data_IF_327455892034
#
_entry.id   IF_327455892034
#
_cell.length_a   1.000
_cell.length_b   1.000
_cell.length_c   1.000
_cell.angle_alpha   90.00
_cell.angle_beta   90.00
_cell.angle_gamma   90.00
#
_symmetry.space_group_name_H-M   'P 1'
#
loop_
_entity.id
_entity.type
_entity.pdbx_description
1 polymer ?
#
# COMPACT_ATOMS: atom_id res chain seq x y z
N UNK A 1 -29.00 -28.51 -48.01
CA UNK A 1 -29.62 -27.98 -46.25
C UNK A 1 -28.39 -28.12 -45.28
N UNK A 2 -27.74 -26.98 -45.51
CA UNK A 2 -26.91 -26.58 -44.24
C UNK A 2 -27.50 -26.49 -43.12
N UNK A 3 -27.27 -26.97 -42.04
CA UNK A 3 -27.60 -27.11 -40.52
C UNK A 3 -26.52 -26.68 -39.56
N UNK A 4 -27.01 -24.68 -39.53
CA UNK A 4 -26.13 -24.05 -38.51
C UNK A 4 -26.57 -24.61 -36.84
N UNK A 5 -25.45 -24.91 -36.23
CA UNK A 5 -25.76 -24.92 -35.18
C UNK A 5 -25.16 -24.02 -34.34
N UNK A 6 -25.94 -23.36 -33.76
CA UNK A 6 -26.13 -22.21 -32.89
C UNK A 6 -25.89 -22.61 -31.08
N UNK A 7 -24.32 -22.22 -31.04
CA UNK A 7 -24.07 -22.96 -29.64
C UNK A 7 -24.49 -21.61 -29.07
N UNK A 8 -25.68 -21.30 -28.33
CA UNK A 8 -25.71 -20.10 -27.30
C UNK A 8 -25.04 -20.66 -25.82
N UNK A 9 -24.20 -19.84 -25.93
CA UNK A 9 -22.99 -19.35 -24.49
C UNK A 9 -23.73 -19.26 -23.41
N UNK A 10 -24.02 -20.34 -22.55
CA UNK A 10 -25.04 -20.14 -21.35
C UNK A 10 -24.67 -18.95 -20.49
N UNK A 11 -25.12 -17.73 -20.37
CA UNK A 11 -24.72 -16.45 -19.59
C UNK A 11 -24.41 -17.04 -17.89
N UNK A 12 -24.75 -17.78 -16.81
CA UNK A 12 -24.42 -18.40 -15.77
C UNK A 12 -23.05 -18.60 -15.70
N UNK A 13 -22.77 -19.66 -16.89
CA UNK A 13 -21.32 -19.97 -16.83
C UNK A 13 -19.93 -19.02 -16.63
N UNK A 14 -20.82 -17.66 -16.92
CA UNK A 14 -19.01 -16.46 -17.42
C UNK A 14 -19.33 -15.37 -16.17
N UNK A 15 -20.63 -15.30 -15.21
CA UNK A 15 -20.56 -15.01 -13.94
C UNK A 15 -20.10 -15.91 -13.09
N UNK A 16 -20.05 -17.16 -13.14
CA UNK A 16 -19.12 -18.13 -12.04
C UNK A 16 -18.07 -17.51 -12.01
N UNK A 17 -17.16 -18.02 -13.09
CA UNK A 17 -15.97 -17.73 -13.68
C UNK A 17 -15.34 -16.29 -12.85
N UNK A 18 -15.90 -15.56 -13.32
CA UNK A 18 -15.49 -13.84 -13.49
C UNK A 18 -15.36 -13.79 -11.72
N UNK A 19 -16.48 -14.00 -11.03
CA UNK A 19 -16.35 -13.79 -9.72
C UNK A 19 -15.50 -14.92 -8.80
N UNK A 20 -14.84 -16.30 -9.59
CA UNK A 20 -13.87 -16.93 -9.15
C UNK A 20 -12.84 -16.49 -9.46
N UNK A 21 -12.40 -15.41 -10.59
CA UNK A 21 -11.34 -14.83 -10.80
C UNK A 21 -11.27 -13.46 -10.41
N UNK A 22 -11.81 -12.92 -9.40
CA UNK A 22 -12.38 -11.52 -8.78
C UNK A 22 -11.53 -12.11 -7.36
N UNK A 23 -11.99 -13.26 -6.63
CA UNK A 23 -12.06 -13.86 -5.73
C UNK A 23 -10.33 -14.10 -5.56
N UNK A 24 -9.71 -14.92 -6.32
CA UNK A 24 -8.35 -15.29 -6.68
C UNK A 24 -7.58 -14.20 -6.71
N UNK A 25 -8.07 -13.20 -7.57
CA UNK A 25 -7.16 -11.91 -7.78
C UNK A 25 -7.09 -11.30 -6.37
N UNK A 26 -8.26 -11.22 -5.22
CA UNK A 26 -8.62 -10.36 -4.22
C UNK A 26 -7.61 -10.97 -3.09
N UNK A 27 -7.27 -12.22 -3.30
CA UNK A 27 -6.36 -13.32 -2.65
C UNK A 27 -4.84 -13.21 -2.68
N UNK A 28 -4.24 -12.74 -4.00
CA UNK A 28 -3.07 -12.64 -4.47
C UNK A 28 -2.79 -10.82 -4.04
N UNK A 29 -4.07 -10.10 -4.21
CA UNK A 29 -3.61 -8.78 -3.98
C UNK A 29 -3.17 -8.55 -2.37
N UNK A 30 -3.65 -9.40 -1.64
CA UNK A 30 -3.52 -9.21 -0.15
C UNK A 30 -2.38 -10.15 0.34
N UNK A 31 -2.11 -11.44 -0.33
CA UNK A 31 -0.75 -11.63 0.03
C UNK A 31 0.82 -10.98 -0.71
N UNK A 32 0.39 -9.96 -1.45
CA UNK A 32 1.75 -8.90 -2.01
C UNK A 32 1.27 -7.34 -0.84
N UNK A 33 0.61 -7.83 -0.28
CA UNK A 33 0.57 -6.39 0.64
C UNK A 33 -0.49 -5.05 0.17
N UNK A 34 -1.37 -5.93 -0.51
CA UNK A 34 -2.35 -4.58 -1.19
C UNK A 34 -3.64 -4.70 -0.63
N UNK A 35 -4.63 -4.03 -0.12
CA UNK A 35 -5.54 -4.40 0.37
C UNK A 35 -6.38 -3.28 -0.26
N UNK A 36 -7.63 -3.89 -0.78
CA UNK A 36 -8.75 -3.34 -1.23
C UNK A 36 -10.20 -3.17 -0.42
N UNK A 37 -10.76 -1.83 0.19
CA UNK A 37 -11.79 -1.59 0.96
C UNK A 37 -13.12 -1.12 0.16
N UNK A 38 -14.45 -1.92 -0.05
CA UNK A 38 -15.32 -1.27 -0.44
C UNK A 38 -16.27 -0.37 0.47
N UNK A 39 -16.24 1.40 -0.29
CA UNK A 39 -16.24 2.60 0.45
C UNK A 39 -18.12 2.32 0.33
N UNK A 40 -18.18 2.23 -1.02
CA UNK A 40 -19.87 2.63 -1.25
C UNK A 40 -20.14 1.67 -1.82
N UNK A 41 -21.73 1.50 -2.15
CA UNK A 41 -22.69 0.41 -3.01
C UNK A 41 -23.43 0.63 -3.50
N UNK A 42 -23.75 0.71 -4.72
CA UNK A 42 -25.39 1.40 -5.43
C UNK A 42 -26.60 0.53 -4.66
N UNK A 43 -28.46 0.73 -5.25
CA UNK A 43 -29.19 0.42 -5.09
C UNK A 43 -29.49 -1.39 -4.98
N UNK A 44 -28.56 -1.74 -6.02
CA UNK A 44 -27.97 -2.86 -6.09
C UNK A 44 -27.29 -3.80 -6.06
N UNK A 45 -26.49 -3.47 -4.69
CA UNK A 45 -25.47 -3.79 -4.05
C UNK A 45 -24.31 -4.16 -5.39
N UNK A 46 -24.15 -2.80 -5.96
CA UNK A 46 -22.99 -3.41 -6.92
C UNK A 46 -21.86 -2.20 -6.58
N UNK A 47 -20.66 -2.32 -6.14
CA UNK A 47 -19.30 -1.52 -6.00
C UNK A 47 -19.44 -0.32 -6.89
N UNK A 48 -19.23 0.65 -6.27
CA UNK A 48 -19.16 2.23 -7.23
C UNK A 48 -18.21 2.76 -6.59
N UNK A 49 -17.72 2.70 -5.41
CA UNK A 49 -16.41 3.44 -4.87
C UNK A 49 -15.26 2.49 -3.72
N UNK A 50 -14.46 2.47 -4.24
CA UNK A 50 -12.92 1.47 -3.04
C UNK A 50 -12.17 2.32 -2.95
N UNK A 51 -11.30 2.08 -1.97
CA UNK A 51 -10.09 2.43 -1.12
C UNK A 51 -9.21 1.39 -1.34
N UNK A 52 -8.04 1.14 -1.85
CA UNK A 52 -6.76 0.89 -1.87
C UNK A 52 -5.73 1.61 -1.20
N UNK A 53 -4.76 0.20 -0.25
CA UNK A 53 -3.92 0.70 0.38
C UNK A 53 -2.84 -0.52 0.16
N UNK A 54 -1.14 0.24 0.20
CA UNK A 54 -0.19 -0.76 0.55
C UNK A 54 -0.35 -0.98 1.79
N UNK A 55 0.04 -1.56 2.46
CA UNK A 55 0.52 -2.40 4.05
C UNK A 55 1.86 -2.91 4.35
N UNK A 56 2.37 -3.69 2.69
CA UNK A 56 3.57 -4.26 2.72
C UNK A 56 4.35 -3.96 1.88
N UNK A 57 5.70 -3.56 1.48
CA UNK A 57 6.81 -3.26 0.26
C UNK A 57 6.11 -4.54 -0.53
N UNK A 58 5.52 -4.15 -1.79
CA UNK A 58 5.75 -5.03 -3.27
C UNK A 58 7.30 -5.28 -3.81
N UNK A 59 7.72 -6.00 -3.48
CA UNK A 59 8.97 -5.88 -4.37
C UNK A 59 9.96 -5.28 -3.86
N UNK A 60 10.50 -5.02 -2.35
CA UNK A 60 10.96 -3.82 -1.97
C UNK A 60 10.59 -2.32 -2.50
N UNK A 61 9.02 -2.18 -3.25
CA UNK A 61 8.72 -0.78 -3.52
C UNK A 61 7.34 -0.36 -3.06
N UNK A 62 6.99 0.81 -2.85
CA UNK A 62 6.28 1.76 -1.98
C UNK A 62 5.34 2.21 -3.86
N UNK A 63 4.45 1.70 -4.23
CA UNK A 63 3.56 2.01 -5.20
C UNK A 63 3.20 3.20 -5.06
N UNK A 64 3.41 4.02 -6.30
CA UNK A 64 2.33 5.57 -6.28
C UNK A 64 0.87 4.98 -6.80
N UNK A 65 0.27 6.53 -6.62
CA UNK A 65 -1.11 6.68 -6.82
C UNK A 65 -1.59 6.80 -8.48
N UNK A 66 -0.81 6.68 -9.36
CA UNK A 66 -1.07 5.65 -10.21
C UNK A 66 -1.21 4.60 -10.21
N UNK A 67 -0.13 3.62 -10.29
CA UNK A 67 -0.03 2.14 -9.94
C UNK A 67 -0.58 1.46 -9.30
N UNK A 68 -1.71 2.25 -7.66
CA UNK A 68 -2.52 1.94 -7.10
C UNK A 68 -3.50 1.93 -7.65
N UNK A 69 -4.18 2.83 -8.51
CA UNK A 69 -5.52 3.29 -9.15
C UNK A 69 -5.46 2.12 -10.26
N UNK A 70 -4.43 2.25 -11.12
CA UNK A 70 -4.40 1.01 -12.19
C UNK A 70 -4.93 -0.62 -12.02
N UNK A 71 -4.37 -0.84 -10.44
CA UNK A 71 -4.24 -2.55 -10.46
C UNK A 71 -5.67 -2.35 -9.52
N UNK A 72 -6.80 -2.21 -9.23
CA UNK A 72 -7.60 -1.50 -8.42
C UNK A 72 -8.97 -1.77 -9.30
N UNK A 73 -8.29 -0.67 -10.75
CA UNK A 73 -9.58 -1.08 -12.01
C UNK A 73 -9.51 -2.20 -12.21
N UNK A 74 -8.10 -2.33 -12.70
CA UNK A 74 -7.78 -4.05 -13.53
C UNK A 74 -8.67 -5.10 -12.88
N UNK A 75 -8.54 -5.06 -11.77
CA UNK A 75 -9.64 -6.14 -10.80
C UNK A 75 -10.88 -5.95 -10.60
N UNK A 76 -11.51 -5.12 -10.67
CA UNK A 76 -13.01 -4.89 -11.18
C UNK A 76 -13.02 -4.56 -12.66
N UNK A 77 -12.32 -4.18 -13.66
CA UNK A 77 -12.65 -4.65 -15.11
C UNK A 77 -12.76 -6.11 -15.47
N UNK A 78 -11.73 -6.86 -15.28
CA UNK A 78 -11.43 -8.13 -15.43
C UNK A 78 -12.83 -9.43 -14.73
N UNK A 79 -13.37 -8.24 -14.07
CA UNK A 79 -14.66 -8.88 -13.22
C UNK A 79 -15.89 -8.55 -13.71
N UNK A 80 -15.85 -7.63 -14.73
CA UNK A 80 -17.14 -7.41 -15.46
C UNK A 80 -18.19 -6.41 -14.76
N UNK A 81 -17.28 -5.90 -13.80
CA UNK A 81 -18.34 -4.91 -13.27
C UNK A 81 -17.88 -3.38 -13.25
N UNK A 82 -19.22 -2.37 -13.18
CA UNK A 82 -18.98 -0.97 -13.73
C UNK A 82 -17.58 -0.31 -13.62
N UNK A 83 -17.65 1.03 -13.92
CA UNK A 83 -16.86 1.38 -13.43
C UNK A 83 -16.41 1.75 -12.47
N UNK A 84 -15.85 1.50 -11.38
CA UNK A 84 -15.42 2.03 -10.14
C UNK A 84 -14.96 3.17 -9.87
N UNK A 85 -14.71 4.24 -8.82
CA UNK A 85 -14.30 5.30 -8.49
C UNK A 85 -13.31 4.47 -6.91
N UNK A 86 -11.67 4.91 -7.62
CA UNK A 86 -10.88 3.91 -6.88
C UNK A 86 -10.03 5.63 -5.64
N UNK A 87 -10.07 5.51 -4.70
CA UNK A 87 -9.55 6.22 -3.79
C UNK A 87 -8.13 5.38 -3.54
N UNK A 88 -7.09 5.96 -3.52
CA UNK A 88 -5.93 5.53 -3.54
C UNK A 88 -5.00 6.00 -1.90
N UNK A 89 -5.21 5.09 -1.07
CA UNK A 89 -3.99 5.69 -0.15
C UNK A 89 -2.27 5.88 -0.11
N UNK A 90 -2.30 7.06 -0.30
CA UNK A 90 -0.57 6.85 -0.59
C UNK A 90 -0.33 7.93 0.00
N UNK A 91 1.48 7.00 0.54
CA UNK A 91 2.38 7.31 1.65
C UNK A 91 3.05 9.21 1.01
N UNK A 92 2.50 10.11 1.64
CA UNK A 92 3.10 11.07 1.61
C UNK A 92 4.10 12.07 2.81
N UNK A 93 5.61 12.45 2.39
CA UNK A 93 5.88 13.33 2.69
C UNK A 93 5.36 14.12 3.73
N UNK A 94 5.23 14.31 5.00
CA UNK A 94 5.23 15.72 5.38
C UNK A 94 6.22 15.58 6.45
N UNK A 95 7.12 16.43 6.11
CA UNK A 95 8.29 17.09 7.08
C UNK A 95 8.03 17.51 8.05
N UNK A 96 7.33 18.35 8.36
CA UNK A 96 6.60 18.71 9.68
C UNK A 96 6.43 17.79 10.60
N UNK A 97 5.58 16.82 10.38
CA UNK A 97 5.71 15.77 11.53
C UNK A 97 6.80 15.19 12.36
N UNK A 98 8.34 15.20 11.40
CA UNK A 98 9.02 14.62 11.99
C UNK A 98 9.77 15.76 12.73
N UNK A 99 9.60 15.07 14.08
CA UNK A 99 10.41 16.01 15.22
C UNK A 99 11.15 15.15 15.86
N UNK A 100 12.06 15.77 16.68
CA UNK A 100 12.59 14.73 17.76
C UNK A 100 11.73 14.04 18.29
N UNK A 101 10.90 14.41 19.01
CA UNK A 101 9.86 13.11 20.01
C UNK A 101 9.53 12.33 18.96
N UNK A 102 9.14 12.83 17.92
CA UNK A 102 8.47 11.71 16.70
C UNK A 102 9.75 10.90 16.16
N UNK A 103 10.88 11.06 16.18
CA UNK A 103 12.05 10.00 15.68
C UNK A 103 11.98 8.91 17.34
N UNK A 104 12.26 9.46 18.21
CA UNK A 104 11.76 9.28 20.04
C UNK A 104 10.90 7.81 19.65
N UNK A 105 9.72 8.22 19.89
CA UNK A 105 8.65 7.79 20.16
C UNK A 105 8.87 6.50 18.87
N UNK A 106 9.02 6.72 17.69
CA UNK A 106 9.42 5.26 16.21
C UNK A 106 10.68 4.65 17.08
N UNK A 107 11.53 5.32 17.11
CA UNK A 107 12.63 3.97 17.97
C UNK A 107 11.80 3.21 18.72
N UNK A 108 11.40 3.82 19.90
CA UNK A 108 10.53 3.14 21.28
C UNK A 108 9.78 1.53 20.27
N UNK A 109 9.08 2.74 19.13
CA UNK A 109 7.75 1.88 18.99
C UNK A 109 8.07 0.32 18.06
N UNK A 110 9.20 0.23 17.76
CA UNK A 110 10.04 -0.49 16.80
C UNK A 110 11.53 -1.23 17.11
N UNK A 111 11.80 -0.75 18.43
CA UNK A 111 12.69 -1.38 18.94
C UNK A 111 13.88 -0.80 18.56
N UNK A 112 14.08 0.20 17.68
CA UNK A 112 15.29 0.54 16.66
C UNK A 112 16.21 1.13 17.61
N UNK A 113 17.24 0.79 18.02
CA UNK A 113 18.67 1.52 18.66
C UNK A 113 19.50 2.99 17.76
N UNK A 114 19.98 3.45 18.34
CA UNK A 114 20.88 4.23 17.81
C UNK A 114 22.16 3.48 16.87
N UNK A 115 22.63 2.91 17.41
CA UNK A 115 23.79 1.77 16.70
C UNK A 115 22.83 1.15 15.27
N UNK A 116 21.67 1.05 15.02
CA UNK A 116 20.96 0.69 13.78
C UNK A 116 20.67 2.01 12.78
N UNK A 117 20.56 2.87 13.62
CA UNK A 117 20.41 4.44 12.62
C UNK A 117 21.76 4.62 12.38
N UNK A 118 22.71 4.15 12.91
CA UNK A 118 24.18 5.17 12.74
C UNK A 118 24.36 4.00 11.09
N UNK A 119 24.29 2.53 11.50
CA UNK A 119 24.67 1.41 10.52
C UNK A 119 23.91 1.79 8.80
N UNK A 120 22.78 2.28 9.45
CA UNK A 120 21.64 2.11 7.91
C UNK A 120 21.32 3.19 7.17
N UNK A 121 21.09 4.14 8.01
CA UNK A 121 21.10 5.41 7.12
C UNK A 121 22.70 5.78 6.93
N UNK A 122 23.85 5.61 7.39
CA UNK A 122 25.21 5.83 7.09
C UNK A 122 25.12 7.42 7.69
N UNK A 123 24.94 7.39 8.63
CA UNK A 123 25.13 8.49 9.65
C UNK A 123 26.60 8.41 10.61
N UNK A 124 26.93 9.68 10.89
CA UNK A 124 27.84 9.22 12.13
C UNK A 124 27.69 9.22 13.01
N UNK A 125 28.27 8.96 14.38
CA UNK A 125 27.71 8.98 15.51
C UNK A 125 27.74 10.29 16.39
N UNK A 126 28.29 10.98 15.68
CA UNK A 126 28.84 12.42 16.45
C UNK A 126 27.59 13.17 15.59
N UNK A 127 27.59 13.34 14.71
CA UNK A 127 26.17 13.90 14.07
C UNK A 127 25.08 13.42 14.33
N UNK A 128 24.58 12.06 14.45
CA UNK A 128 22.96 11.08 15.61
C UNK A 128 23.27 11.90 16.47
N UNK A 129 24.16 11.83 17.40
CA UNK A 129 24.34 12.17 18.98
C UNK A 129 23.52 13.96 19.16
N UNK A 130 24.31 14.87 18.08
CA UNK A 130 23.92 16.12 18.14
C UNK A 130 22.10 16.46 17.66
N UNK A 131 22.02 15.31 16.52
CA UNK A 131 20.78 15.45 16.37
C UNK A 131 19.46 15.48 17.04
N UNK A 132 19.63 13.72 17.99
CA UNK A 132 18.67 13.13 18.98
C UNK A 132 18.93 14.34 20.10
N UNK A 133 20.24 14.84 20.31
CA UNK A 133 20.10 16.00 21.54
C UNK A 133 19.58 17.08 21.67
N UNK A 134 18.90 17.59 20.16
CA UNK A 134 18.18 18.84 19.96
C UNK A 134 19.28 19.90 19.67
N UNK A 135 20.51 19.58 19.82
CA UNK A 135 21.86 20.90 19.32
C UNK A 135 22.18 21.00 18.04
N UNK A 136 21.42 20.46 16.92
CA UNK A 136 21.74 20.53 15.99
C UNK A 136 19.85 20.02 15.20
N UNK A 137 19.49 20.99 14.36
CA UNK A 137 17.90 20.92 13.59
C UNK A 137 18.43 20.09 12.65
N UNK A 138 17.42 19.31 12.41
CA UNK A 138 16.84 18.46 11.42
C UNK A 138 16.51 18.91 10.46
N UNK A 139 17.58 18.88 9.05
CA UNK A 139 17.08 19.84 7.78
C UNK A 139 16.10 18.64 7.40
N UNK A 140 15.30 19.17 6.08
CA UNK A 140 14.66 18.53 5.29
C UNK A 140 14.97 17.07 4.69
N UNK A 141 15.94 17.10 4.78
CA UNK A 141 16.67 15.82 3.93
C UNK A 141 17.16 14.85 5.52
N UNK A 142 17.12 15.20 6.58
CA UNK A 142 17.31 14.38 7.40
C UNK A 142 16.12 13.69 7.73
N UNK A 143 14.92 14.50 8.08
CA UNK A 143 13.41 14.50 8.20
C UNK A 143 12.70 13.48 7.24
N UNK A 144 13.40 13.80 5.66
CA UNK A 144 13.05 12.95 4.57
C UNK A 144 13.17 11.18 5.08
N UNK A 145 14.61 11.17 5.40
CA UNK A 145 15.35 10.11 5.95
C UNK A 145 15.00 9.14 6.92
N UNK A 146 14.77 10.38 8.25
CA UNK A 146 13.85 9.59 9.34
C UNK A 146 12.42 9.10 8.71
N UNK A 147 11.67 9.62 7.93
CA UNK A 147 10.51 9.72 7.75
C UNK A 147 10.54 8.31 7.01
N UNK A 148 11.20 8.07 5.52
CA UNK A 148 11.25 6.87 4.86
C UNK A 148 12.02 6.03 5.70
N UNK A 149 12.66 5.90 6.60
CA UNK A 149 13.28 4.67 7.06
C UNK A 149 12.36 4.42 8.27
N UNK A 150 11.51 5.18 9.11
CA UNK A 150 10.35 4.19 9.82
C UNK A 150 9.44 3.88 8.90
N UNK A 151 8.96 4.54 7.80
CA UNK A 151 7.92 4.41 7.21
C UNK A 151 8.58 2.42 6.45
N UNK A 152 9.79 2.21 6.30
CA UNK A 152 10.25 0.34 6.02
C UNK A 152 9.48 -0.03 7.19
N UNK A 153 9.63 0.14 8.23
CA UNK A 153 9.41 -0.98 9.47
C UNK A 153 7.71 -0.77 9.38
N UNK A 154 6.70 -0.06 9.59
CA UNK A 154 5.70 0.35 9.52
C UNK A 154 4.95 -0.71 8.60
N UNK A 155 5.92 -0.46 6.97
CA UNK A 155 5.33 -1.17 6.11
C UNK A 155 5.99 -2.81 5.96
N UNK A 156 6.68 -2.94 6.77
CA UNK A 156 7.02 -4.35 6.85
C UNK A 156 6.43 -5.36 8.44
N UNK A 157 5.67 -4.32 8.96
CA UNK A 157 5.28 -4.63 10.77
C UNK A 157 5.00 -6.61 10.63
N UNK A 158 4.44 -7.05 9.81
CA UNK A 158 4.06 -8.24 9.52
C UNK A 158 5.10 -9.01 9.42
N UNK A 159 6.11 -8.87 8.69
CA UNK A 159 7.45 -10.10 8.44
C UNK A 159 8.39 -9.82 9.52
N UNK A 160 8.26 -9.52 10.68
CA UNK A 160 9.35 -8.98 11.92
C UNK A 160 8.66 -9.91 13.05
N UNK A 161 7.15 -10.45 12.96
CA UNK A 161 7.05 -11.11 14.49
C UNK A 161 7.04 -12.73 13.90
#
# INVERSE_FOLDING_TARGET
MSGESNITKNPVSSISSSKVLFNKTMALYKSVGLFIEVLETDQNNVVTKVKIKQKHLYNGYILNQKQLVERAKLLYSNSGLPKVKVIPVVYSLDVNIVSLEWVENKMDEFGVKRSDLIKQLSIDESSLSLLLSGKRKMNKLVKAAFYYYFLTYELNKDFRE
#
